data_IF_606300648674
#
_entry.id   IF_606300648674
#
_cell.length_a   1.000
_cell.length_b   1.000
_cell.length_c   1.000
_cell.angle_alpha   90.00
_cell.angle_beta   90.00
_cell.angle_gamma   90.00
#
_symmetry.space_group_name_H-M   'P 1'
#
loop_
_entity.id
_entity.type
_entity.pdbx_description
1 polymer ?
#
# COMPACT_ATOMS: atom_id res chain seq x y z
N UNK A 1 -13.39 -26.37 -9.25
CA UNK A 1 -12.58 -25.19 -10.16
C UNK A 1 -12.98 -23.63 -9.71
N UNK A 2 -12.25 -23.38 -8.33
CA UNK A 2 -12.45 -22.04 -8.44
C UNK A 2 -12.49 -20.89 -9.64
N UNK A 3 -13.22 -20.65 -10.16
CA UNK A 3 -13.35 -19.89 -11.24
C UNK A 3 -12.74 -18.41 -10.58
N UNK A 4 -11.46 -18.01 -11.31
CA UNK A 4 -10.54 -16.92 -11.36
C UNK A 4 -11.11 -15.85 -11.60
N UNK A 5 -11.54 -15.17 -10.80
CA UNK A 5 -12.64 -13.74 -10.92
C UNK A 5 -11.32 -12.83 -12.17
N UNK A 6 -11.55 -12.50 -13.34
CA UNK A 6 -10.87 -11.98 -14.11
C UNK A 6 -10.29 -10.85 -13.03
N UNK A 7 -8.85 -10.52 -14.01
CA UNK A 7 -8.39 -9.25 -12.85
C UNK A 7 -8.85 -7.65 -13.17
N UNK A 8 -9.72 -7.57 -14.10
CA UNK A 8 -10.43 -6.65 -14.58
C UNK A 8 -11.30 -6.25 -14.01
N UNK A 9 -12.12 -7.07 -13.37
CA UNK A 9 -13.34 -7.66 -11.77
C UNK A 9 -12.43 -6.51 -10.80
N UNK A 10 -11.68 -7.35 -10.60
CA UNK A 10 -10.80 -7.21 -8.84
C UNK A 10 -10.29 -5.77 -8.86
N UNK A 11 -9.51 -5.28 -10.38
CA UNK A 11 -9.27 -3.74 -10.41
C UNK A 11 -10.08 -2.95 -9.85
N UNK A 12 -10.86 -3.25 -11.00
CA UNK A 12 -12.72 -1.82 -10.74
C UNK A 12 -13.19 -2.58 -9.07
N UNK A 13 -13.01 -3.68 -8.41
CA UNK A 13 -14.08 -3.58 -6.83
C UNK A 13 -12.92 -3.02 -6.60
N UNK A 14 -11.59 -3.05 -6.61
CA UNK A 14 -10.72 -2.33 -5.74
C UNK A 14 -10.73 -0.85 -5.73
N UNK A 15 -11.16 -0.34 -7.30
CA UNK A 15 -10.94 0.99 -7.61
C UNK A 15 -12.74 1.68 -6.93
N UNK A 16 -13.36 1.03 -6.91
CA UNK A 16 -14.60 1.19 -6.24
C UNK A 16 -14.65 1.85 -5.29
N UNK A 17 -13.91 0.64 -4.27
CA UNK A 17 -14.14 0.61 -2.80
C UNK A 17 -13.00 1.81 -1.96
N UNK A 18 -11.31 2.63 -2.99
CA UNK A 18 -10.89 3.34 -2.87
C UNK A 18 -12.02 4.73 -2.57
N UNK A 19 -12.29 4.78 -4.02
CA UNK A 19 -13.12 5.77 -4.24
C UNK A 19 -14.62 6.03 -3.06
N UNK A 20 -15.35 5.21 -2.43
CA UNK A 20 -15.97 5.08 -1.71
C UNK A 20 -15.21 5.58 -0.29
N UNK A 21 -13.98 5.11 -0.04
CA UNK A 21 -13.31 5.74 1.42
C UNK A 21 -12.76 6.63 0.96
N UNK A 22 -13.14 7.91 -0.16
CA UNK A 22 -12.38 9.02 -0.56
C UNK A 22 -10.59 8.78 -0.80
N UNK A 23 -10.21 7.88 -1.04
CA UNK A 23 -8.72 8.29 -1.27
C UNK A 23 -8.49 8.66 -2.52
N UNK A 24 -7.77 9.45 -2.19
CA UNK A 24 -7.20 10.26 -3.39
C UNK A 24 -6.56 9.63 -4.50
N UNK A 25 -6.60 10.02 -5.83
CA UNK A 25 -5.76 9.17 -6.89
C UNK A 25 -4.99 10.46 -7.58
N UNK A 26 -3.79 10.57 -7.41
CA UNK A 26 -2.62 11.27 -7.95
C UNK A 26 -1.75 10.97 -8.68
N UNK A 27 -1.39 11.60 -9.85
CA UNK A 27 -0.08 10.97 -11.14
C UNK A 27 -0.48 9.32 -10.84
N UNK A 28 -1.43 8.60 -10.84
CA UNK A 28 -1.90 7.03 -11.09
C UNK A 28 -1.86 6.47 -9.84
N UNK A 29 -1.17 6.60 -8.76
CA UNK A 29 -1.33 6.61 -7.27
C UNK A 29 -2.46 6.79 -6.36
N UNK A 30 -2.74 5.72 -5.60
CA UNK A 30 -3.49 5.94 -4.63
C UNK A 30 -3.13 6.34 -3.66
N UNK A 31 -3.91 7.13 -3.21
CA UNK A 31 -2.91 7.98 -1.35
C UNK A 31 -3.47 8.13 -0.50
N UNK A 32 -3.13 8.20 0.50
CA UNK A 32 -3.80 7.94 1.92
C UNK A 32 -2.79 8.76 2.84
N UNK A 33 -3.05 10.35 2.95
CA UNK A 33 -2.53 10.69 3.72
C UNK A 33 -2.62 10.38 5.37
N UNK A 34 -1.36 10.55 6.10
CA UNK A 34 -1.31 10.46 7.65
C UNK A 34 -0.74 11.68 8.21
N UNK A 35 -0.51 12.05 9.70
CA UNK A 35 -0.23 13.19 9.93
C UNK A 35 1.21 13.48 9.73
N UNK A 36 2.04 12.55 9.33
CA UNK A 36 3.78 12.14 9.57
C UNK A 36 3.80 11.16 7.94
N UNK A 37 3.15 10.51 7.81
CA UNK A 37 3.58 9.13 6.50
C UNK A 37 2.47 9.32 5.68
N UNK A 38 2.70 9.47 4.87
CA UNK A 38 1.45 9.39 3.29
C UNK A 38 1.95 7.82 2.63
N UNK A 39 0.69 6.90 2.72
CA UNK A 39 1.09 6.16 2.14
C UNK A 39 0.57 5.96 0.89
N UNK A 40 1.34 5.69 -0.64
CA UNK A 40 1.22 5.13 -1.84
C UNK A 40 0.62 3.89 -1.94
N UNK A 41 -0.45 3.74 -2.60
CA UNK A 41 -0.89 1.58 -2.67
C UNK A 41 -1.27 1.65 -4.72
N UNK A 42 -0.29 1.36 -5.01
CA UNK A 42 -0.71 0.53 -6.68
C UNK A 42 -1.12 -1.03 -6.28
N UNK A 43 -1.76 -1.10 -7.68
CA UNK A 43 -2.60 -2.50 -7.69
C UNK A 43 -1.83 -3.76 -8.89
N UNK A 44 -0.80 -3.96 -8.57
CA UNK A 44 0.03 -4.92 -9.53
C UNK A 44 -0.87 -6.61 -10.12
N UNK A 45 -0.46 -6.71 -10.95
CA UNK A 45 -0.49 -8.28 -10.91
C UNK A 45 0.59 -9.03 -11.65
N UNK A 46 0.99 -10.22 -11.29
CA UNK A 46 2.03 -11.07 -11.24
C UNK A 46 2.30 -11.52 -12.40
N UNK A 47 1.58 -11.62 -13.59
CA UNK A 47 1.49 -11.52 -15.46
C UNK A 47 0.50 -11.30 -15.97
N UNK A 48 0.58 -11.44 -17.04
CA UNK A 48 -0.58 -10.93 -18.27
C UNK A 48 -1.61 -11.56 -18.00
N UNK A 49 -2.05 -12.96 -17.55
CA UNK A 49 -3.05 -14.14 -17.72
C UNK A 49 -4.59 -13.68 -16.83
N UNK A 50 -5.74 -13.56 -17.20
CA UNK A 50 -6.63 -13.36 -16.41
C UNK A 50 -7.09 -13.51 -15.19
N UNK A 51 -6.12 -14.66 -14.88
CA UNK A 51 -6.19 -15.00 -13.65
C UNK A 51 -5.25 -14.81 -12.97
N UNK A 52 -4.17 -14.34 -13.29
CA UNK A 52 -2.72 -14.26 -12.51
C UNK A 52 -3.13 -13.73 -11.51
N UNK A 53 -2.49 -13.82 -9.92
CA UNK A 53 -2.36 -13.53 -8.67
C UNK A 53 -1.76 -11.58 -8.70
N UNK A 54 -2.94 -11.17 -7.61
CA UNK A 54 -2.69 -9.27 -7.86
C UNK A 54 -2.15 -8.96 -6.41
N UNK A 55 -1.31 -7.84 -6.55
CA UNK A 55 -1.31 -7.43 -5.22
C UNK A 55 -1.09 -6.33 -4.63
N UNK A 56 -1.11 -5.78 -3.74
CA UNK A 56 -0.94 -4.18 -3.58
C UNK A 56 0.35 -3.99 -3.07
N UNK A 57 1.13 -2.73 -3.99
CA UNK A 57 2.32 -2.75 -3.93
C UNK A 57 2.36 -1.10 -3.16
N UNK A 58 2.68 -1.42 -1.61
CA UNK A 58 2.90 -0.41 -1.06
C UNK A 58 3.81 -0.05 -0.89
N UNK A 59 3.61 1.99 -0.55
CA UNK A 59 4.60 2.59 -0.25
C UNK A 59 4.61 3.63 0.78
N UNK A 60 5.63 3.86 1.85
CA UNK A 60 5.17 4.88 3.04
C UNK A 60 6.24 5.70 2.93
N UNK A 61 5.79 6.99 2.25
CA UNK A 61 6.86 8.66 2.39
C UNK A 61 6.68 9.43 3.56
N UNK A 62 7.73 9.43 4.60
CA UNK A 62 7.49 10.40 5.45
C UNK A 62 7.95 11.79 5.43
N UNK A 63 7.30 12.56 5.77
CA UNK A 63 7.81 14.20 5.32
C UNK A 63 8.78 14.61 5.66
N UNK A 64 9.47 14.11 6.66
CA UNK A 64 10.62 14.41 7.55
C UNK A 64 12.01 13.99 6.65
N UNK A 65 12.12 13.01 5.31
CA UNK A 65 12.48 12.55 4.73
C UNK A 65 12.55 13.58 3.01
N UNK A 66 11.65 14.34 3.54
CA UNK A 66 12.28 15.75 2.19
C UNK A 66 11.09 15.54 1.34
N UNK A 67 11.14 15.98 0.40
CA UNK A 67 9.78 16.01 -0.82
C UNK A 67 9.58 14.64 -1.06
N UNK A 68 7.93 14.55 -1.24
CA UNK A 68 7.25 13.59 -1.56
C UNK A 68 7.81 13.44 -3.15
N UNK A 69 8.13 11.86 -3.32
CA UNK A 69 8.50 11.48 -4.59
C UNK A 69 7.41 11.46 -5.64
N UNK A 70 7.80 11.44 -6.87
CA UNK A 70 6.99 12.04 -7.95
C UNK A 70 5.85 10.84 -8.79
N UNK A 71 6.37 9.79 -8.57
CA UNK A 71 6.12 7.90 -8.96
C UNK A 71 5.81 7.31 -7.68
N UNK A 72 5.67 6.42 -7.94
CA UNK A 72 4.61 5.29 -7.16
C UNK A 72 5.10 4.46 -5.69
N UNK A 73 4.45 3.71 -5.51
CA UNK A 73 4.74 2.76 -4.27
C UNK A 73 6.21 2.85 -4.22
N UNK A 74 6.92 2.39 -5.46
CA UNK A 74 8.63 1.66 -5.26
C UNK A 74 9.17 2.86 -5.34
N UNK A 75 8.77 4.17 -5.59
CA UNK A 75 9.77 5.30 -5.12
C UNK A 75 9.75 5.46 -3.84
N UNK A 76 9.00 4.96 -2.56
CA UNK A 76 9.12 5.03 -1.59
C UNK A 76 10.09 5.18 -0.55
N UNK A 77 10.61 5.06 0.68
CA UNK A 77 11.27 5.11 1.60
C UNK A 77 10.92 3.45 1.85
N UNK A 78 9.81 2.82 2.28
CA UNK A 78 9.01 2.01 2.18
C UNK A 78 8.59 1.41 1.19
N UNK A 79 8.92 -0.01 1.06
CA UNK A 79 8.39 -0.73 0.15
C UNK A 79 7.80 -1.88 0.29
N UNK A 80 6.49 -2.28 -0.02
CA UNK A 80 5.92 -3.72 0.69
C UNK A 80 4.88 -4.32 -0.49
N UNK A 81 4.87 -5.68 -0.64
CA UNK A 81 4.15 -6.50 -1.45
C UNK A 81 2.78 -6.96 -0.39
N UNK A 82 1.83 -6.76 -0.68
CA UNK A 82 1.04 -7.65 -0.06
C UNK A 82 -0.21 -8.12 -0.60
N UNK A 83 -0.59 -9.49 -0.53
CA UNK A 83 -1.08 -10.57 -1.45
C UNK A 83 -2.89 -10.09 -1.39
N UNK A 84 -3.26 -9.85 -2.59
CA UNK A 84 -4.78 -9.81 -2.99
C UNK A 84 -5.62 -10.58 -2.43
N UNK A 85 -5.28 -10.77 -1.52
CA UNK A 85 -6.52 -12.32 -0.69
C UNK A 85 -8.04 -12.09 -1.13
N UNK A 86 -9.21 -13.19 -1.02
CA UNK A 86 -10.45 -13.07 -0.79
C UNK A 86 -10.88 -11.93 -1.67
N UNK A 87 -12.20 -11.54 -1.28
CA UNK A 87 -13.22 -10.89 -2.20
C UNK A 87 -12.13 -9.03 -2.05
N UNK A 88 -12.23 -8.47 -3.30
CA UNK A 88 -11.48 -7.53 -3.59
C UNK A 88 -11.20 -6.30 -3.12
N UNK A 89 -12.67 -5.54 -2.93
CA UNK A 89 -13.14 -4.43 -1.90
C UNK A 89 -13.07 -4.50 -1.06
N UNK A 90 -13.10 -5.79 -0.02
CA UNK A 90 -13.18 -5.98 0.94
C UNK A 90 -11.78 -6.18 1.31
N UNK A 91 -10.63 -6.68 0.66
CA UNK A 91 -9.53 -6.35 0.98
C UNK A 91 -8.72 -4.92 0.68
N UNK A 92 -9.39 -4.31 0.13
CA UNK A 92 -9.04 -2.88 -0.21
C UNK A 92 -9.11 -2.16 0.97
N UNK A 93 -10.66 -2.47 1.08
CA UNK A 93 -11.24 -1.52 2.78
C UNK A 93 -10.16 -1.76 3.74
N UNK A 94 -10.17 -3.47 4.39
CA UNK A 94 -9.09 -3.60 4.90
C UNK A 94 -7.59 -3.17 4.98
N UNK A 95 -7.40 -2.87 3.89
CA UNK A 95 -5.89 -1.93 3.45
C UNK A 95 -5.80 -0.99 4.17
N UNK A 96 -6.76 -0.06 3.38
CA UNK A 96 -6.75 1.26 3.61
C UNK A 96 -7.01 1.76 5.36
N UNK A 97 -7.86 0.71 5.99
CA UNK A 97 -8.23 0.59 7.64
C UNK A 97 -6.91 0.41 8.17
N UNK A 98 -5.55 -0.46 7.87
CA UNK A 98 -4.69 -0.46 8.33
C UNK A 98 -3.70 0.85 8.48
N UNK A 99 -4.27 0.98 7.04
CA UNK A 99 -2.43 1.94 6.52
C UNK A 99 -3.08 3.59 7.23
N UNK A 100 -4.46 3.85 7.44
CA UNK A 100 -4.89 4.88 8.25
C UNK A 100 -4.54 4.57 9.76
N UNK A 101 -4.37 3.72 9.83
CA UNK A 101 -3.94 3.36 11.73
C UNK A 101 -2.19 4.18 11.86
N UNK A 102 -1.50 3.61 11.09
CA UNK A 102 -0.18 3.79 10.95
C UNK A 102 0.23 4.82 10.35
N UNK A 103 -0.57 6.08 10.34
CA UNK A 103 0.14 7.64 10.10
C UNK A 103 1.25 8.71 10.60
N UNK A 104 1.52 8.06 11.57
CA UNK A 104 3.22 8.31 12.31
C UNK A 104 4.31 7.54 11.91
N UNK A 105 5.45 7.83 12.29
CA UNK A 105 6.91 7.33 12.03
C UNK A 105 6.77 6.10 13.34
N UNK A 106 6.33 6.72 14.66
CA UNK A 106 6.36 6.06 15.68
C UNK A 106 5.13 5.13 15.56
N UNK A 107 3.74 4.96 15.12
CA UNK A 107 2.97 3.98 14.54
C UNK A 107 3.26 2.88 13.86
N UNK A 108 4.51 3.30 12.54
CA UNK A 108 5.29 2.26 11.36
C UNK A 108 6.02 1.48 12.59
N UNK A 109 7.14 2.01 13.16
CA UNK A 109 7.31 1.46 13.70
C UNK A 109 7.32 0.44 15.10
N UNK A 110 6.37 0.47 15.48
CA UNK A 110 5.96 -0.20 16.92
C UNK A 110 4.94 -1.27 15.81
N UNK A 111 4.60 -0.96 14.25
CA UNK A 111 3.83 -2.43 13.83
C UNK A 111 4.94 -3.03 13.39
N UNK A 112 5.81 -2.72 13.10
CA UNK A 112 7.28 -2.99 12.80
C UNK A 112 7.90 -4.40 13.54
N UNK A 113 7.86 -3.48 15.15
CA UNK A 113 8.47 -4.75 15.92
C UNK A 113 7.60 -5.79 16.30
N UNK A 114 6.28 -5.65 15.83
CA UNK A 114 5.65 -6.75 16.17
C UNK A 114 5.67 -7.84 14.95
N UNK A 115 6.04 -7.35 13.84
CA UNK A 115 5.72 -8.43 12.46
C UNK A 115 5.35 -7.80 11.21
N UNK A 116 4.91 -6.75 11.47
CA UNK A 116 4.01 -6.42 10.70
C UNK A 116 4.77 -5.89 9.12
N UNK A 117 4.85 -5.88 7.90
CA UNK A 117 5.68 -5.32 6.71
C UNK A 117 7.26 -5.88 7.21
N UNK A 118 7.48 -6.94 7.75
CA UNK A 118 8.66 -7.46 8.31
C UNK A 118 9.60 -7.92 6.86
N UNK A 119 9.25 -8.25 5.90
CA UNK A 119 9.83 -8.25 5.06
C UNK A 119 9.81 -7.12 3.70
N UNK A 120 9.27 -6.25 4.70
CA UNK A 120 9.04 -4.76 3.41
C UNK A 120 10.68 -4.50 3.64
N UNK A 121 11.05 -3.84 2.13
CA UNK A 121 12.26 -3.27 1.71
C UNK A 121 12.08 -1.63 2.56
N UNK A 122 13.41 -1.06 3.40
CA UNK A 122 13.12 0.18 3.98
C UNK A 122 14.28 0.43 4.12
N UNK A 123 14.49 1.88 3.20
CA UNK A 123 15.84 2.46 3.14
C UNK A 123 15.92 3.26 4.74
N UNK A 124 17.86 3.63 4.35
CA UNK A 124 18.55 3.86 6.22
C UNK A 124 17.40 4.72 6.42
N UNK A 125 17.73 5.94 5.60
CA UNK A 125 17.10 7.30 6.26
C UNK A 125 15.79 7.01 6.90
N UNK A 126 14.75 6.02 6.44
CA UNK A 126 13.45 5.61 7.32
C UNK A 126 13.88 4.90 8.44
N UNK A 127 14.79 3.80 8.67
CA UNK A 127 15.28 3.21 9.72
C UNK A 127 15.78 3.79 11.06
N UNK A 128 16.40 5.21 10.24
CA UNK A 128 17.20 5.87 11.52
C UNK A 128 16.14 6.38 12.14
N UNK A 129 14.77 7.25 11.11
CA UNK A 129 13.64 7.94 11.70
C UNK A 129 13.01 6.80 12.53
N UNK A 130 12.77 5.50 12.38
CA UNK A 130 12.13 4.64 13.22
C UNK A 130 13.07 4.19 14.43
N UNK A 131 14.34 4.46 14.33
CA UNK A 131 15.39 4.09 15.47
C UNK A 131 15.74 3.13 15.61
N UNK A 132 15.38 1.84 14.31
CA UNK A 132 16.04 0.91 13.87
C UNK A 132 17.41 0.35 13.58
#
# INVERSE_FOLDING_TARGET
MVGGVDQKARRAAVTKALRARKVALRKGHWRIPGPEITWIVDLRADGPAPAAAMRFEIGAWASALGPEPDGGAVDCALLADVLLEGEAGAAATALVDRLAELGTVESLAAARSRGDFADAYVDRDLRELMGE
#
